data_IF_826429825860
#
_entry.id   IF_826429825860
#
_cell.length_a   1.000
_cell.length_b   1.000
_cell.length_c   1.000
_cell.angle_alpha   90.00
_cell.angle_beta   90.00
_cell.angle_gamma   90.00
#
_symmetry.space_group_name_H-M   'P 1'
#
loop_
_entity.id
_entity.type
_entity.pdbx_description
1 polymer ?
#
# COMPACT_ATOMS: atom_id res chain seq x y z
N UNK A 1 -2.02 7.37 25.42
CA UNK A 1 -1.86 8.47 24.57
C UNK A 1 -3.00 7.38 23.52
N UNK A 2 -4.41 8.20 22.91
CA UNK A 2 -4.46 8.00 22.01
C UNK A 2 -4.21 7.27 20.76
N UNK A 3 -3.43 6.59 20.19
CA UNK A 3 -3.12 6.01 19.16
C UNK A 3 -3.66 6.55 18.24
N UNK A 4 -3.73 7.98 17.24
CA UNK A 4 -4.37 8.53 16.18
C UNK A 4 -4.94 7.27 14.88
N UNK A 5 -6.11 7.25 14.57
CA UNK A 5 -6.46 6.14 14.06
C UNK A 5 -6.18 6.54 12.39
N UNK A 6 -4.63 5.94 12.18
CA UNK A 6 -3.87 6.13 11.12
C UNK A 6 -5.14 5.40 9.90
N UNK A 7 -4.69 6.51 9.17
CA UNK A 7 -5.40 6.01 7.63
C UNK A 7 -4.36 5.21 6.85
N UNK A 8 -4.76 4.23 6.14
CA UNK A 8 -3.64 3.06 5.26
C UNK A 8 -4.30 3.59 3.84
N UNK A 9 -3.94 3.96 2.95
CA UNK A 9 -4.43 3.71 1.30
C UNK A 9 -3.45 3.39 0.72
N UNK A 10 -3.70 1.87 0.03
CA UNK A 10 -3.42 1.04 -0.62
C UNK A 10 -3.20 1.55 -2.42
N UNK A 11 -2.21 1.34 -3.35
CA UNK A 11 -2.93 1.21 -4.44
C UNK A 11 -1.37 0.65 -5.48
N UNK A 12 -2.49 -0.49 -6.30
CA UNK A 12 -1.16 -0.53 -7.39
C UNK A 12 -1.53 0.19 -8.53
N UNK A 13 -1.58 -0.50 -9.38
CA UNK A 13 -1.01 -0.04 -11.08
C UNK A 13 -3.39 0.29 -11.09
N UNK A 14 -3.91 -0.51 -10.99
CA UNK A 14 -5.16 -0.57 -11.38
C UNK A 14 -6.14 -0.51 -10.44
N UNK A 15 -6.06 -0.10 -8.83
CA UNK A 15 -6.72 -0.47 -7.71
C UNK A 15 -7.55 -1.75 -8.00
N UNK A 16 -6.28 -2.80 -8.51
CA UNK A 16 -6.92 -4.22 -8.80
C UNK A 16 -6.63 -5.35 -7.58
N UNK A 17 -7.05 -6.53 -7.90
CA UNK A 17 -6.83 -7.71 -6.57
C UNK A 17 -6.25 -7.49 -5.44
N UNK A 18 -4.96 -7.52 -6.02
CA UNK A 18 -3.66 -7.61 -5.49
C UNK A 18 -3.70 -6.26 -4.31
N UNK A 19 -3.70 -5.14 -4.65
CA UNK A 19 -4.36 -3.98 -3.59
C UNK A 19 -5.50 -4.04 -2.66
N UNK A 20 -6.04 -4.45 -3.23
CA UNK A 20 -7.27 -5.81 -2.24
C UNK A 20 -7.54 -6.33 -1.04
N UNK A 21 -6.06 -7.62 -1.56
CA UNK A 21 -5.49 -8.38 -0.72
C UNK A 21 -4.82 -7.81 0.50
N UNK A 22 -4.05 -6.77 0.31
CA UNK A 22 -3.04 -6.32 0.78
C UNK A 22 -4.11 -5.09 1.83
N UNK A 23 -5.11 -4.50 1.30
CA UNK A 23 -6.04 -4.12 2.44
C UNK A 23 -6.33 -4.61 3.08
N UNK A 24 -6.80 -6.18 2.81
CA UNK A 24 -7.68 -7.21 4.16
C UNK A 24 -6.63 -7.55 5.12
N UNK A 25 -5.29 -7.96 4.24
CA UNK A 25 -4.29 -8.21 5.55
C UNK A 25 -3.78 -6.77 6.37
N UNK A 26 -3.98 -5.94 5.99
CA UNK A 26 -3.61 -4.55 7.07
C UNK A 26 -5.03 -4.70 8.13
N UNK A 27 -6.04 -4.88 7.59
CA UNK A 27 -7.05 -5.18 8.45
C UNK A 27 -7.07 -5.88 9.54
N UNK A 28 -6.40 -6.90 9.13
CA UNK A 28 -6.51 -8.09 9.95
C UNK A 28 -5.03 -8.02 11.40
N UNK A 29 -4.51 -6.92 10.92
CA UNK A 29 -2.95 -6.98 11.39
C UNK A 29 -3.75 -5.73 12.57
N UNK A 30 -5.22 -4.97 12.69
CA UNK A 30 -5.52 -4.32 13.70
C UNK A 30 -5.71 -3.02 13.19
N UNK A 31 -5.16 -2.51 11.89
CA UNK A 31 -5.37 -1.17 11.70
C UNK A 31 -6.94 -1.18 10.25
N UNK A 32 -7.85 -0.85 10.95
CA UNK A 32 -9.37 -1.24 10.04
C UNK A 32 -9.55 -0.18 9.43
N UNK A 33 -8.67 0.79 9.11
CA UNK A 33 -8.67 2.26 8.68
C UNK A 33 -7.79 2.22 7.03
N UNK A 34 -7.90 0.88 6.80
CA UNK A 34 -7.36 0.44 5.69
C UNK A 34 -8.25 1.04 4.32
N UNK A 35 -7.81 1.35 2.79
CA UNK A 35 -8.35 1.77 1.89
C UNK A 35 -7.61 1.02 0.73
N UNK A 36 -8.78 0.64 -0.25
CA UNK A 36 -8.27 0.64 -1.50
C UNK A 36 -8.05 1.78 -2.77
N UNK A 37 -7.39 2.66 -3.02
CA UNK A 37 -7.73 3.95 -4.09
C UNK A 37 -8.29 3.12 -5.57
N UNK A 38 -9.66 3.31 -5.82
CA UNK A 38 -9.82 3.17 -7.15
C UNK A 38 -8.94 3.30 -8.46
N UNK A 39 -9.16 2.67 -9.26
CA UNK A 39 -8.25 2.86 -10.36
C UNK A 39 -6.90 2.96 -10.55
N UNK A 40 -6.48 3.06 -9.12
CA UNK A 40 -4.94 2.74 -8.57
C UNK A 40 -4.28 3.83 -9.49
N UNK A 41 -2.78 3.62 -9.80
CA UNK A 41 -1.65 5.03 -10.04
C UNK A 41 -2.37 4.98 -11.14
N UNK A 42 -2.96 4.73 -12.39
CA UNK A 42 -3.43 5.22 -13.33
C UNK A 42 -4.63 6.07 -13.26
N UNK A 43 -5.56 5.33 -12.24
CA UNK A 43 -6.31 7.07 -11.69
C UNK A 43 -5.99 8.16 -11.49
N UNK A 44 -4.78 7.94 -10.53
CA UNK A 44 -4.00 8.83 -10.21
C UNK A 44 -3.43 10.31 -11.07
N UNK A 45 -2.58 9.46 -11.88
CA UNK A 45 -2.18 10.13 -13.43
C UNK A 45 -3.47 10.40 -14.03
N UNK A 46 -4.46 10.05 -14.37
CA UNK A 46 -5.91 10.63 -15.16
C UNK A 46 -5.99 11.66 -13.98
N UNK A 47 -6.48 11.92 -12.89
CA UNK A 47 -6.47 12.73 -12.49
C UNK A 47 -5.48 14.10 -12.44
N UNK A 48 -4.44 13.86 -13.25
CA UNK A 48 -3.37 14.82 -12.69
C UNK A 48 -2.78 15.21 -11.77
N UNK A 49 -2.84 14.52 -11.54
CA UNK A 49 -2.73 14.62 -9.66
C UNK A 49 -0.97 14.61 -9.88
N UNK A 50 -0.10 15.11 -8.69
CA UNK A 50 1.04 15.34 -8.94
C UNK A 50 1.99 14.00 -8.51
N UNK A 51 2.83 13.75 -9.26
CA UNK A 51 4.10 12.61 -8.84
C UNK A 51 5.44 12.78 -8.77
N UNK A 52 5.58 12.84 -7.77
CA UNK A 52 7.84 13.11 -6.81
C UNK A 52 7.86 11.94 -7.19
N UNK A 53 9.15 12.46 -8.09
CA UNK A 53 9.88 10.85 -8.56
C UNK A 53 10.82 11.24 -8.08
N UNK A 54 11.19 10.12 -7.03
CA UNK A 54 12.70 10.16 -6.22
C UNK A 54 13.07 9.52 -6.64
N UNK A 55 14.05 10.01 -7.30
CA UNK A 55 15.58 8.83 -7.90
C UNK A 55 16.05 7.85 -6.79
N UNK A 56 15.76 7.27 -7.03
CA UNK A 56 17.06 5.69 -5.94
C UNK A 56 16.61 5.66 -4.54
N UNK A 57 15.26 5.04 -4.41
CA UNK A 57 14.83 3.95 -3.11
C UNK A 57 14.54 2.79 -3.91
N UNK A 58 15.23 2.13 -4.46
CA UNK A 58 15.01 0.61 -4.94
C UNK A 58 14.96 0.10 -3.57
N UNK A 59 13.97 -0.46 -2.85
CA UNK A 59 13.38 -1.75 -1.58
C UNK A 59 13.70 -2.76 -2.18
N UNK A 60 13.74 -3.71 -2.37
CA UNK A 60 13.93 -5.42 -2.70
C UNK A 60 13.05 -5.62 -0.96
N UNK A 61 12.31 -5.86 -1.61
CA UNK A 61 11.48 -6.80 -0.43
C UNK A 61 11.57 -8.18 -0.63
N UNK A 62 12.82 -8.74 -0.43
CA UNK A 62 12.79 -10.35 -0.38
C UNK A 62 11.61 -10.83 0.97
N UNK A 63 10.64 -11.58 0.31
CA UNK A 63 9.80 -12.33 0.98
C UNK A 63 10.51 -13.19 1.80
N UNK A 64 12.00 -13.80 1.35
CA UNK A 64 12.95 -14.57 2.07
C UNK A 64 13.08 -14.24 3.72
N UNK A 65 13.06 -13.18 4.32
CA UNK A 65 13.73 -12.22 5.33
C UNK A 65 12.52 -12.85 6.67
N UNK A 66 11.44 -13.31 6.22
CA UNK A 66 11.07 -13.86 7.32
C UNK A 66 11.13 -15.38 7.82
N UNK A 67 12.22 -15.94 6.91
CA UNK A 67 12.42 -17.56 6.69
C UNK A 67 13.65 -17.70 7.34
N UNK A 68 14.82 -16.73 8.10
CA UNK A 68 15.74 -17.21 9.01
C UNK A 68 15.69 -17.18 10.36
N UNK A 69 15.32 -18.14 10.99
CA UNK A 69 15.01 -18.32 12.24
C UNK A 69 14.63 -19.67 12.08
N UNK A 70 15.87 -20.83 12.34
CA UNK A 70 15.61 -21.96 12.54
C UNK A 70 16.80 -22.45 13.18
#
# INVERSE_FOLDING_TARGET
>A
VSTPLTRVVVMDAEGGPAARSVARAVRAEGLYNAYVMKSGFQGWQQAQLPVTLSRGISYEASAADLACGQ
#
